data_IF_036745440017
#
_entry.id   IF_036745440017
#
_cell.length_a   1.000
_cell.length_b   1.000
_cell.length_c   1.000
_cell.angle_alpha   90.00
_cell.angle_beta   90.00
_cell.angle_gamma   90.00
#
_symmetry.space_group_name_H-M   'P 1'
#
loop_
_entity.id
_entity.type
_entity.pdbx_description
1 polymer ?
#
# COMPACT_ATOMS: atom_id res chain seq x y z
N UNK A 1 -42.15 5.72 16.26
CA UNK A 1 -40.79 5.27 15.02
C UNK A 1 -39.82 4.68 16.19
N UNK A 2 -39.39 3.84 16.31
CA UNK A 2 -38.30 3.61 17.77
C UNK A 2 -36.92 2.63 16.13
N UNK A 3 -36.59 3.71 16.32
CA UNK A 3 -34.83 3.15 15.05
C UNK A 3 -34.44 2.50 16.67
N UNK A 4 -33.88 0.96 16.06
CA UNK A 4 -32.74 0.25 17.30
C UNK A 4 -31.59 0.81 16.98
N UNK A 5 -31.33 2.26 16.69
CA UNK A 5 -29.76 2.72 16.78
C UNK A 5 -29.24 3.19 18.12
N UNK A 6 -28.30 2.46 18.82
CA UNK A 6 -27.81 2.72 19.80
C UNK A 6 -27.08 4.30 19.85
N UNK A 7 -27.66 4.66 21.11
CA UNK A 7 -27.49 6.47 21.42
C UNK A 7 -25.82 6.14 22.30
N UNK A 8 -25.13 7.18 22.24
CA UNK A 8 -24.02 6.87 22.70
C UNK A 8 -23.96 8.43 23.64
N UNK A 9 -23.67 8.36 24.54
CA UNK A 9 -23.45 9.96 25.30
C UNK A 9 -22.35 10.16 25.22
N UNK A 10 -21.37 11.42 24.95
CA UNK A 10 -20.36 11.63 25.26
C UNK A 10 -20.46 12.67 25.96
N UNK A 11 -19.29 12.29 27.72
CA UNK A 11 -19.36 12.88 28.81
C UNK A 11 -18.30 14.23 28.36
N UNK A 12 -18.12 15.29 28.04
CA UNK A 12 -17.13 16.24 27.80
C UNK A 12 -15.82 15.33 26.76
N UNK A 13 -16.43 14.31 25.78
CA UNK A 13 -15.65 13.78 24.69
C UNK A 13 -15.71 14.73 23.11
N UNK A 14 -14.86 14.81 22.27
CA UNK A 14 -15.31 15.14 20.97
C UNK A 14 -15.08 13.99 20.07
N UNK A 15 -15.72 14.25 19.05
CA UNK A 15 -16.37 13.44 17.77
C UNK A 15 -14.99 14.16 16.82
N UNK A 16 -13.83 13.12 16.33
CA UNK A 16 -13.14 13.76 15.13
C UNK A 16 -13.19 12.63 13.97
N UNK A 17 -13.14 13.75 12.35
CA UNK A 17 -12.69 12.97 11.31
C UNK A 17 -11.58 11.51 11.76
N UNK A 18 -11.77 10.34 11.72
CA UNK A 18 -10.82 9.63 11.53
C UNK A 18 -9.45 9.67 10.70
N UNK A 19 -7.89 9.53 11.28
CA UNK A 19 -6.65 10.00 10.29
C UNK A 19 -6.75 8.69 9.07
N UNK A 20 -5.92 9.05 8.06
CA UNK A 20 -5.43 8.20 7.32
C UNK A 20 -3.86 8.50 7.15
N UNK A 21 -2.80 7.09 7.42
CA UNK A 21 -1.83 7.17 7.02
C UNK A 21 -1.20 6.91 5.98
N UNK A 22 -0.19 7.99 5.06
CA UNK A 22 0.23 7.38 3.99
C UNK A 22 1.45 7.45 3.76
N UNK A 23 2.34 6.55 3.11
CA UNK A 23 3.26 6.34 2.62
C UNK A 23 4.47 5.79 3.60
N UNK A 24 3.24 4.86 5.06
CA UNK A 24 3.85 4.61 6.48
C UNK A 24 4.64 3.36 6.04
N UNK A 25 5.32 2.86 6.60
CA UNK A 25 5.65 1.39 6.74
C UNK A 25 5.29 0.58 8.24
N UNK A 26 3.56 1.35 7.77
CA UNK A 26 2.69 0.80 9.07
C UNK A 26 2.40 -1.36 8.20
N UNK A 27 1.85 -2.12 8.47
CA UNK A 27 1.58 -3.20 8.53
C UNK A 27 2.52 -4.07 7.42
N UNK A 28 3.52 -3.56 7.51
CA UNK A 28 5.48 -4.27 6.19
C UNK A 28 5.94 -4.40 7.11
N UNK A 29 5.87 -4.21 8.74
CA UNK A 29 7.45 -4.78 9.48
C UNK A 29 6.33 -4.45 11.08
N UNK A 30 6.34 -5.65 12.03
CA UNK A 30 5.85 -5.45 13.13
C UNK A 30 6.67 -4.63 14.21
N UNK A 31 8.13 -4.36 13.54
CA UNK A 31 9.19 -3.48 15.02
C UNK A 31 9.79 -3.13 13.33
N UNK A 32 10.09 -1.84 14.01
CA UNK A 32 11.00 -1.37 12.80
C UNK A 32 12.89 -1.84 12.53
N UNK A 33 12.76 -1.90 13.83
CA UNK A 33 14.62 -2.74 13.94
C UNK A 33 14.81 -4.13 14.10
N UNK A 34 13.60 -4.61 14.30
CA UNK A 34 14.11 -6.16 13.94
C UNK A 34 13.47 -6.89 13.10
N UNK A 35 14.61 -7.47 12.61
CA UNK A 35 14.98 -8.08 10.88
C UNK A 35 14.08 -9.53 10.70
N UNK A 36 13.84 -9.68 11.99
CA UNK A 36 13.04 -10.84 11.85
C UNK A 36 11.28 -10.54 11.43
N UNK A 37 11.13 -9.32 11.92
CA UNK A 37 9.59 -9.04 11.68
C UNK A 37 9.06 -8.16 10.95
N UNK A 38 10.60 -8.13 9.83
CA UNK A 38 10.30 -7.45 8.49
C UNK A 38 9.73 -8.12 7.51
N UNK A 39 9.08 -7.83 6.61
CA UNK A 39 9.29 -8.61 5.25
C UNK A 39 9.91 -7.88 4.40
N UNK A 40 11.17 -7.58 4.63
CA UNK A 40 12.46 -7.53 4.25
C UNK A 40 12.28 -6.63 2.99
N UNK A 41 13.64 -6.35 2.19
CA UNK A 41 13.94 -5.41 0.97
C UNK A 41 14.02 -6.35 -0.25
N UNK A 42 13.36 -5.53 -1.06
CA UNK A 42 12.88 -6.26 -2.51
C UNK A 42 13.79 -6.39 -3.49
N UNK A 43 15.41 -5.47 -2.73
CA UNK A 43 16.32 -5.95 -3.44
C UNK A 43 16.18 -5.27 -4.81
N UNK A 44 16.25 -5.57 -6.26
CA UNK A 44 15.51 -4.78 -7.29
C UNK A 44 14.01 -5.26 -7.92
N UNK A 45 14.00 -5.62 -7.06
CA UNK A 45 12.24 -6.54 -7.83
C UNK A 45 11.31 -5.52 -7.46
N UNK A 46 10.40 -5.03 -8.47
CA UNK A 46 8.91 -4.48 -8.41
C UNK A 46 8.12 -5.41 -7.47
N UNK A 47 7.90 -5.04 -5.92
CA UNK A 47 7.05 -5.32 -5.42
C UNK A 47 5.23 -4.81 -5.01
N UNK A 48 4.74 -5.82 -4.70
CA UNK A 48 3.31 -5.49 -4.64
C UNK A 48 2.92 -5.25 -2.89
N UNK A 49 2.84 -4.34 -2.16
CA UNK A 49 2.47 -4.06 -0.64
C UNK A 49 1.15 -5.35 -0.06
N UNK A 50 0.38 -5.32 -1.10
CA UNK A 50 -0.82 -6.07 -0.45
C UNK A 50 -0.43 -7.76 -0.29
N UNK A 51 0.77 -7.97 -1.26
CA UNK A 51 1.39 -9.78 -0.51
C UNK A 51 2.20 -9.53 0.43
N UNK A 52 2.62 -8.43 1.16
CA UNK A 52 3.52 -8.83 2.68
C UNK A 52 2.70 -7.77 3.75
N UNK A 53 1.38 -7.66 3.41
CA UNK A 53 0.54 -7.28 4.91
C UNK A 53 0.50 -8.14 5.54
N UNK A 54 0.95 -7.96 6.67
CA UNK A 54 1.07 -8.01 8.09
C UNK A 54 0.50 -6.52 9.32
N UNK A 55 -1.17 -7.71 9.58
CA UNK A 55 -1.46 -7.22 10.34
C UNK A 55 -1.97 -7.77 11.74
N UNK A 56 -2.65 -6.87 12.74
CA UNK A 56 -2.73 -6.97 14.48
C UNK A 56 -1.14 -7.17 14.83
N UNK A 57 -0.73 -6.27 14.39
CA UNK A 57 1.27 -5.44 14.55
C UNK A 57 1.01 -4.60 15.80
N UNK A 58 2.20 -4.91 16.35
CA UNK A 58 1.67 -3.81 17.41
C UNK A 58 1.85 -2.16 16.98
N UNK A 59 2.13 -1.79 15.91
CA UNK A 59 1.60 -0.67 14.93
C UNK A 59 0.55 -0.64 14.66
N UNK A 60 0.12 -1.67 14.14
CA UNK A 60 -1.28 -1.30 13.38
C UNK A 60 -1.84 -1.09 14.62
N UNK A 61 -2.38 -1.91 15.15
CA UNK A 61 -3.20 -1.44 16.90
C UNK A 61 -2.87 -0.36 17.76
N UNK A 62 -1.50 0.34 17.39
CA UNK A 62 -1.34 1.39 18.12
C UNK A 62 -1.60 2.33 17.60
N UNK A 63 -1.63 2.78 15.80
CA UNK A 63 -2.15 3.25 15.18
C UNK A 63 -4.20 3.14 15.47
N UNK A 64 -4.42 1.99 15.28
CA UNK A 64 -5.95 2.41 15.36
C UNK A 64 -6.01 3.15 16.72
N UNK A 65 -5.55 2.66 17.87
CA UNK A 65 -5.82 3.12 19.59
C UNK A 65 -5.60 4.27 19.37
N UNK A 66 -4.63 5.03 18.34
CA UNK A 66 -4.69 6.70 18.37
C UNK A 66 -5.18 7.32 16.85
N UNK A 67 -6.47 6.58 16.70
CA UNK A 67 -7.37 6.98 15.77
C UNK A 67 -7.19 7.11 14.25
N UNK A 68 -5.29 6.47 13.67
CA UNK A 68 -5.68 6.42 12.45
C UNK A 68 -6.27 4.98 12.14
N UNK A 69 -7.72 4.89 11.25
CA UNK A 69 -8.29 3.88 10.82
C UNK A 69 -8.35 3.23 9.68
N UNK A 70 -7.35 4.11 9.12
CA UNK A 70 -7.09 3.32 7.20
C UNK A 70 -5.38 3.83 7.22
N UNK A 71 -5.06 3.11 6.69
CA UNK A 71 -3.02 3.53 6.27
C UNK A 71 -2.87 2.86 4.70
N UNK A 72 -2.43 3.45 4.01
CA UNK A 72 -1.91 3.20 2.72
C UNK A 72 0.15 2.85 2.89
N UNK A 73 0.20 1.79 2.95
CA UNK A 73 1.54 1.55 2.75
C UNK A 73 2.54 1.74 1.60
N UNK A 74 3.74 1.91 2.46
CA UNK A 74 4.76 1.99 1.01
C UNK A 74 5.32 1.32 1.28
N UNK A 75 6.29 0.50 -0.38
CA UNK A 75 7.17 -0.60 -0.07
C UNK A 75 8.64 -0.44 0.84
N UNK A 76 9.09 -1.53 0.97
CA UNK A 76 10.32 -1.49 1.54
C UNK A 76 11.53 -0.65 1.12
N UNK A 77 12.29 0.10 1.96
CA UNK A 77 13.37 1.07 1.02
C UNK A 77 14.31 -0.21 1.12
N UNK A 78 15.10 -0.27 -0.07
CA UNK A 78 16.58 -1.27 -0.03
C UNK A 78 17.93 -0.31 0.29
N UNK A 79 18.87 -0.82 0.67
CA UNK A 79 20.13 -0.28 0.93
C UNK A 79 20.24 1.64 0.12
N UNK A 80 19.73 1.68 -0.52
CA UNK A 80 19.80 2.35 -1.17
C UNK A 80 18.65 3.57 -1.46
N UNK A 81 17.99 3.67 -0.29
CA UNK A 81 16.20 4.77 -0.27
C UNK A 81 15.88 4.10 -1.90
N UNK A 82 15.91 2.97 -2.54
CA UNK A 82 14.89 3.33 -3.19
C UNK A 82 14.05 2.12 -3.11
N UNK A 83 13.21 2.85 -3.68
CA UNK A 83 11.34 1.76 -3.85
C UNK A 83 11.39 1.21 -5.43
N UNK A 84 10.62 0.02 -5.82
CA UNK A 84 10.13 0.32 -6.93
C UNK A 84 8.91 -0.97 -5.92
N UNK A 85 7.62 -0.54 -6.53
CA UNK A 85 6.31 -1.77 -6.27
C UNK A 85 4.85 -0.87 -5.98
N UNK A 86 3.75 -1.29 -5.77
CA UNK A 86 2.65 -0.33 -5.44
C UNK A 86 2.16 -1.22 -3.64
N UNK A 87 1.87 0.61 -3.37
CA UNK A 87 1.09 0.28 -1.99
C UNK A 87 -0.14 -0.41 -1.89
N UNK A 88 -0.84 -0.98 -1.00
CA UNK A 88 -2.30 -1.35 -0.24
C UNK A 88 -2.84 -0.26 0.51
N UNK A 89 -3.79 -0.01 -0.01
CA UNK A 89 -4.66 0.83 1.59
C UNK A 89 -5.89 -0.31 2.26
N UNK A 90 -5.34 -0.16 3.76
CA UNK A 90 -6.26 -1.28 4.62
C UNK A 90 -6.30 -0.54 5.46
N UNK A 91 -7.18 -0.97 6.21
CA UNK A 91 -7.69 -0.43 7.77
C UNK A 91 -7.15 -1.30 8.78
N UNK A 92 -6.16 -0.65 9.52
CA UNK A 92 -5.11 -0.59 10.75
C UNK A 92 -5.87 -1.36 11.74
N UNK A 93 -7.06 -1.40 12.18
CA UNK A 93 -8.18 -2.52 12.89
C UNK A 93 -8.23 -3.73 12.29
N UNK A 94 -7.99 -3.57 11.30
CA UNK A 94 -8.38 -5.09 10.80
C UNK A 94 -7.29 -6.47 11.57
N UNK A 95 -7.72 -7.53 11.91
CA UNK A 95 -6.88 -8.58 12.24
C UNK A 95 -6.13 -9.40 11.17
N UNK A 96 -7.07 -9.71 9.62
CA UNK A 96 -5.82 -10.77 8.94
C UNK A 96 -6.81 -9.83 7.48
N UNK A 97 -5.77 -9.93 6.65
CA UNK A 97 -6.03 -9.83 5.21
C UNK A 97 -7.20 -10.16 4.70
N UNK A 98 -7.91 -11.41 5.19
CA UNK A 98 -9.09 -11.83 4.54
C UNK A 98 -10.54 -11.25 5.16
N UNK A 99 -10.31 -10.65 6.59
CA UNK A 99 -11.32 -9.82 7.04
C UNK A 99 -11.96 -8.64 5.94
N UNK A 100 -13.53 -8.90 6.16
CA UNK A 100 -14.56 -8.41 4.84
C UNK A 100 -13.43 -6.75 5.08
N UNK A 101 -13.45 -6.51 3.83
CA UNK A 101 -12.60 -5.11 3.55
C UNK A 101 -11.45 -4.34 4.37
N UNK A 102 -10.51 -5.06 4.68
CA UNK A 102 -9.69 -5.54 5.46
C UNK A 102 -8.38 -4.31 4.60
N UNK A 103 -9.19 -5.21 3.61
CA UNK A 103 -8.03 -4.39 1.95
C UNK A 103 -9.09 -3.32 1.22
N UNK A 104 -8.77 -2.18 1.40
CA UNK A 104 -9.92 -0.77 0.54
C UNK A 104 -9.19 -0.73 -0.58
N UNK A 105 -7.94 -0.91 -0.88
CA UNK A 105 -7.35 -0.77 -2.52
C UNK A 105 -6.19 -1.44 -2.01
N UNK A 106 -6.33 -2.61 -3.32
CA UNK A 106 -4.85 -3.29 -3.50
C UNK A 106 -3.59 -2.69 -4.47
N UNK A 107 -4.09 -1.88 -4.98
CA UNK A 107 -2.62 -1.45 -5.37
C UNK A 107 -2.88 0.47 -5.48
N UNK A 108 -2.63 1.25 -4.43
CA UNK A 108 -3.35 2.36 -4.17
C UNK A 108 -2.17 3.75 -5.04
N UNK A 109 -0.73 3.09 -5.05
CA UNK A 109 -0.28 3.92 -5.45
C UNK A 109 1.48 3.30 -5.72
N UNK A 110 1.48 3.89 -7.38
CA UNK A 110 3.28 3.42 -7.54
C UNK A 110 4.19 4.11 -7.10
N UNK A 111 5.06 3.46 -6.97
CA UNK A 111 6.29 3.58 -5.97
C UNK A 111 7.62 3.66 -6.83
N UNK A 112 8.18 4.50 -7.15
CA UNK A 112 9.43 4.29 -8.10
C UNK A 112 10.71 5.58 -7.64
N UNK A 113 11.65 5.05 -7.25
CA UNK A 113 12.49 5.98 -6.96
C UNK A 113 13.40 6.28 -8.03
N UNK A 114 13.62 7.72 -8.40
CA UNK A 114 13.84 8.60 -9.64
C UNK A 114 14.81 9.89 -8.96
N UNK A 115 15.97 9.53 -8.18
CA UNK A 115 16.69 10.48 -7.41
C UNK A 115 17.78 10.61 -8.28
N UNK A 116 18.82 11.40 -8.17
CA UNK A 116 20.29 11.22 -8.65
C UNK A 116 21.16 10.27 -8.09
N UNK A 117 20.94 9.55 -7.02
CA UNK A 117 21.48 8.49 -6.50
C UNK A 117 21.54 7.34 -7.54
N UNK A 118 19.94 7.77 -8.04
CA UNK A 118 20.33 6.16 -9.15
C UNK A 118 21.25 5.61 -10.32
N UNK A 119 21.74 7.21 -10.62
CA UNK A 119 23.21 7.12 -11.87
C UNK A 119 24.47 6.33 -10.97
N UNK A 120 24.44 6.29 -9.44
CA UNK A 120 25.57 4.96 -8.46
C UNK A 120 25.18 3.61 -8.58
N UNK A 121 24.24 3.62 -9.54
CA UNK A 121 23.74 2.24 -9.24
C UNK A 121 24.20 1.51 -10.77
N UNK A 122 24.54 0.29 -10.93
CA UNK A 122 25.18 -0.58 -11.55
C UNK A 122 24.06 -0.88 -13.08
N UNK A 123 23.56 0.07 -13.55
CA UNK A 123 23.68 -0.25 -15.44
C UNK A 123 22.44 1.02 -15.68
N UNK A 124 22.46 2.08 -14.88
CA UNK A 124 21.45 3.53 -15.24
C UNK A 124 22.37 4.52 -14.96
N UNK A 125 23.02 4.94 -15.80
CA UNK A 125 24.07 6.16 -15.85
C UNK A 125 23.44 7.54 -15.39
N UNK A 126 22.21 7.20 -16.03
CA UNK A 126 21.63 9.50 -16.23
C UNK A 126 20.16 8.52 -16.06
N UNK A 127 19.70 9.97 -15.15
CA UNK A 127 18.28 10.04 -15.00
C UNK A 127 17.54 10.00 -15.86
N UNK A 128 17.86 10.29 -17.15
CA UNK A 128 16.81 10.09 -18.44
C UNK A 128 16.59 8.88 -19.13
N UNK A 129 18.00 7.73 -19.08
CA UNK A 129 17.93 6.44 -19.03
C UNK A 129 16.70 5.64 -17.95
N UNK A 130 16.78 6.02 -16.71
CA UNK A 130 15.65 5.64 -15.68
C UNK A 130 14.44 6.19 -16.63
N UNK A 131 14.09 7.27 -16.49
CA UNK A 131 13.04 8.07 -16.91
C UNK A 131 12.35 6.85 -18.35
N UNK A 132 13.24 7.01 -19.06
CA UNK A 132 13.37 6.29 -20.37
C UNK A 132 12.49 4.98 -20.45
N UNK A 133 13.22 4.18 -19.42
CA UNK A 133 13.00 2.66 -18.69
C UNK A 133 11.55 2.90 -18.66
N UNK A 134 11.12 3.29 -17.57
CA UNK A 134 9.78 3.60 -16.79
C UNK A 134 9.03 3.81 -17.89
N UNK A 135 9.02 4.64 -18.83
CA UNK A 135 8.37 5.11 -20.07
C UNK A 135 7.99 4.03 -20.56
N UNK A 136 9.06 2.83 -21.20
CA UNK A 136 8.82 1.90 -22.03
C UNK A 136 8.43 0.86 -21.69
N UNK A 137 8.46 0.84 -20.11
CA UNK A 137 7.41 -0.36 -18.99
C UNK A 137 5.85 -0.38 -19.02
N UNK A 138 5.57 1.34 -18.81
CA UNK A 138 4.48 1.72 -18.75
C UNK A 138 4.18 1.57 -20.65
N UNK A 139 4.08 2.11 -21.42
CA UNK A 139 4.21 1.58 -22.70
C UNK A 139 3.34 0.44 -23.55
N UNK A 140 4.70 -0.74 -22.92
CA UNK A 140 4.38 -1.77 -23.01
C UNK A 140 3.30 -2.33 -22.18
N UNK A 141 3.44 -2.25 -20.99
CA UNK A 141 2.13 -2.47 -20.35
C UNK A 141 0.83 -2.28 -21.27
N UNK A 142 0.48 -0.63 -21.47
CA UNK A 142 -0.32 -0.10 -22.07
C UNK A 142 -1.19 -1.02 -23.46
N UNK A 143 0.19 -1.12 -24.05
CA UNK A 143 -0.42 -1.63 -25.28
C UNK A 143 -0.11 -2.97 -25.44
N UNK A 144 0.37 -3.91 -24.47
CA UNK A 144 -0.07 -5.31 -23.86
C UNK A 144 -1.73 -5.48 -23.91
N UNK A 145 -2.08 -4.53 -22.49
CA UNK A 145 -3.74 -4.11 -22.51
C UNK A 145 -4.59 -4.11 -23.54
N UNK A 146 -4.28 -3.41 -24.47
CA UNK A 146 -4.85 -3.23 -25.82
C UNK A 146 -5.18 -4.21 -26.65
N UNK A 147 -4.36 -4.56 -26.57
CA UNK A 147 -4.09 -6.36 -27.53
C UNK A 147 -5.01 -7.36 -26.82
N UNK A 148 -5.16 -7.76 -25.41
CA UNK A 148 -5.78 -8.32 -24.60
C UNK A 148 -7.14 -8.41 -24.29
N UNK A 149 -7.90 -6.90 -24.85
CA UNK A 149 -9.01 -6.78 -24.49
C UNK A 149 -9.74 -7.10 -25.73
N UNK A 150 -10.71 -8.02 -26.26
CA UNK A 150 -11.54 -7.95 -27.35
C UNK A 150 -12.79 -7.35 -26.54
N UNK A 151 -13.71 -6.49 -26.81
CA UNK A 151 -14.61 -5.94 -26.62
C UNK A 151 -15.66 -6.94 -25.76
N UNK A 152 -15.90 -6.49 -24.69
CA UNK A 152 -16.77 -7.85 -23.83
C UNK A 152 -17.24 -6.63 -22.65
N UNK A 153 -18.39 -6.13 -22.96
CA UNK A 153 -19.32 -5.43 -22.26
C UNK A 153 -19.56 -6.30 -21.49
N UNK A 154 -19.27 -6.80 -19.71
CA UNK A 154 -19.96 -7.38 -18.65
C UNK A 154 -19.30 -7.00 -17.52
N UNK A 155 -20.65 -6.64 -16.87
CA UNK A 155 -21.18 -6.40 -15.08
C UNK A 155 -19.91 -6.32 -14.24
N UNK A 156 -19.58 -5.95 -13.01
CA UNK A 156 -18.85 -6.28 -12.28
C UNK A 156 -18.89 -7.60 -11.21
N UNK A 157 -18.91 -8.46 -11.35
CA UNK A 157 -18.81 -9.84 -10.71
C UNK A 157 -19.18 -9.52 -9.39
N UNK A 158 -20.65 -10.13 -9.26
CA UNK A 158 -21.40 -10.23 -8.03
C UNK A 158 -20.78 -11.48 -7.39
N UNK A 159 -20.75 -11.83 -6.50
CA UNK A 159 -20.37 -13.21 -5.10
C UNK A 159 -21.04 -13.70 -4.51
N UNK A 160 -21.25 -15.05 -4.95
CA UNK A 160 -21.75 -15.68 -3.83
C UNK A 160 -22.09 -15.77 -2.54
#
# INVERSE_FOLDING_TARGET
TKSNTPIINLNNGYLTESFTAFGSKISLSAIDAEKDTDNGPSGNAFTRSEHSLALDTQKTNASYTYSVTKAISAPRLNHHDTHHGTSVGFLTGALTPLSKHAIFAPDTAVHYTLTPAIKSGNNTPSLSAAIGALRTKLLTAASTLNTTTPDSTLTPHSEP
#
